data_IF_847034121640
#
_entry.id   IF_847034121640
#
_cell.length_a   1.000
_cell.length_b   1.000
_cell.length_c   1.000
_cell.angle_alpha   90.00
_cell.angle_beta   90.00
_cell.angle_gamma   90.00
#
_symmetry.space_group_name_H-M   'P 1'
#
loop_
_entity.id
_entity.type
_entity.pdbx_description
1 polymer ?
#
# COMPACT_ATOMS: atom_id res chain seq x y z
N UNK A 1 24.58 -0.10 -7.35
CA UNK A 1 23.81 -0.21 -8.03
C UNK A 1 23.03 -0.26 -6.89
N UNK A 2 21.74 0.80 -7.46
CA UNK A 2 20.77 0.94 -5.88
C UNK A 2 19.53 -0.10 -5.69
N UNK A 3 19.55 -0.47 -4.30
CA UNK A 3 18.99 -1.28 -4.20
C UNK A 3 17.79 -1.20 -3.73
N UNK A 4 16.43 -1.00 -4.33
CA UNK A 4 15.33 -0.43 -4.51
C UNK A 4 14.25 -1.72 -4.18
N UNK A 5 13.61 -1.61 -2.61
CA UNK A 5 12.63 -2.19 -1.85
C UNK A 5 11.22 -1.80 -1.94
N UNK A 6 10.14 -2.87 -3.19
CA UNK A 6 8.91 -2.15 -3.28
C UNK A 6 7.87 -2.61 -1.77
N UNK A 7 8.06 -2.04 -0.95
CA UNK A 7 7.47 -2.12 0.11
C UNK A 7 5.78 -1.93 0.56
N UNK A 8 4.76 -2.36 0.91
CA UNK A 8 3.05 -1.94 1.22
C UNK A 8 2.34 -3.15 1.89
N UNK A 9 1.42 -3.02 2.63
CA UNK A 9 0.25 -3.73 3.13
C UNK A 9 -0.04 -4.39 2.01
N UNK A 10 -0.65 -6.06 2.31
CA UNK A 10 -1.66 -6.64 1.10
C UNK A 10 -3.14 -5.52 0.74
N UNK A 11 -3.04 -5.35 -0.60
CA UNK A 11 -3.70 -4.58 -1.19
C UNK A 11 -3.51 -3.11 -1.27
N UNK A 12 -2.59 -2.94 -0.94
CA UNK A 12 -1.97 -1.35 -0.95
C UNK A 12 -1.68 -1.06 -2.67
N UNK A 13 -1.59 -1.96 -3.54
CA UNK A 13 -1.07 -1.99 -4.94
C UNK A 13 0.53 -2.19 -5.35
N UNK A 14 1.08 -2.69 -3.91
CA UNK A 14 2.87 -2.87 -4.68
C UNK A 14 2.86 -3.49 -5.71
N UNK A 15 2.08 -4.36 -6.71
CA UNK A 15 2.43 -5.03 -7.69
C UNK A 15 2.26 -3.84 -8.81
N UNK A 16 1.59 -2.88 -8.89
CA UNK A 16 1.33 -2.31 -9.83
C UNK A 16 2.51 -1.36 -9.86
N UNK A 17 2.85 -0.68 -8.57
CA UNK A 17 4.22 -0.14 -8.46
C UNK A 17 5.60 -0.81 -8.58
N UNK A 18 5.35 -1.95 -8.67
CA UNK A 18 6.98 -2.55 -8.85
C UNK A 18 7.02 -2.69 -9.86
N UNK A 19 5.82 -2.69 -10.65
CA UNK A 19 5.82 -3.21 -12.13
C UNK A 19 6.10 -1.85 -13.10
N UNK A 20 5.54 -0.69 -12.61
CA UNK A 20 5.86 1.02 -13.07
C UNK A 20 7.73 1.05 -12.77
N UNK A 21 8.45 0.64 -11.33
CA UNK A 21 9.65 1.28 -10.97
C UNK A 21 10.46 0.21 -12.13
N UNK A 22 10.22 -1.03 -12.46
CA UNK A 22 10.82 -2.13 -13.41
C UNK A 22 11.12 -1.84 -14.94
N UNK A 23 9.91 -0.74 -15.08
CA UNK A 23 9.83 -0.26 -16.83
C UNK A 23 10.34 1.13 -17.03
N UNK A 24 10.61 2.04 -15.62
CA UNK A 24 10.82 3.33 -15.68
C UNK A 24 12.74 3.17 -15.34
N UNK A 25 13.13 2.51 -14.73
CA UNK A 25 14.08 3.17 -14.13
C UNK A 25 15.00 1.42 -13.99
N UNK A 26 16.62 1.89 -14.16
CA UNK A 26 17.60 0.78 -14.75
C UNK A 26 17.90 -0.03 -13.23
N UNK A 27 17.91 -1.00 -13.92
CA UNK A 27 18.14 -2.37 -13.34
C UNK A 27 18.69 -2.71 -11.68
N UNK A 28 17.33 -2.63 -10.97
CA UNK A 28 17.89 -2.59 -9.43
C UNK A 28 17.71 -3.92 -9.04
N UNK A 29 18.49 -4.26 -7.92
CA UNK A 29 19.15 -5.42 -7.17
C UNK A 29 17.10 -5.49 -6.48
N UNK A 30 16.12 -5.95 -7.36
CA UNK A 30 15.29 -6.47 -6.81
C UNK A 30 15.27 -7.01 -5.37
N UNK A 31 15.48 -6.96 -4.28
CA UNK A 31 15.13 -8.19 -3.05
C UNK A 31 13.84 -8.40 -2.60
N UNK A 32 13.41 -9.09 -4.03
CA UNK A 32 12.25 -9.83 -4.01
C UNK A 32 12.16 -11.25 -2.91
N UNK A 33 11.23 -11.49 -2.45
CA UNK A 33 11.03 -12.74 -2.07
C UNK A 33 11.24 -13.38 -0.09
N UNK A 34 11.62 -12.37 0.81
CA UNK A 34 11.05 -12.36 2.12
C UNK A 34 9.69 -12.81 1.86
N UNK A 35 9.11 -13.39 2.45
CA UNK A 35 7.49 -13.74 2.34
C UNK A 35 6.65 -13.05 3.44
N UNK A 36 7.70 -12.61 4.55
CA UNK A 36 6.99 -12.49 6.14
C UNK A 36 7.18 -10.77 5.82
N UNK A 37 7.73 -9.86 4.94
CA UNK A 37 7.33 -8.54 4.78
C UNK A 37 5.75 -7.78 4.57
N UNK A 38 5.15 -8.81 3.95
CA UNK A 38 4.06 -8.26 2.95
C UNK A 38 2.89 -8.77 3.98
N UNK A 39 2.94 -9.37 5.25
CA UNK A 39 2.15 -9.94 6.29
C UNK A 39 2.33 -9.87 7.95
N UNK A 40 3.53 -9.10 7.64
CA UNK A 40 4.32 -9.77 9.25
C UNK A 40 4.93 -7.93 9.87
N UNK A 41 4.76 -7.48 10.92
CA UNK A 41 5.07 -6.61 11.19
C UNK A 41 6.66 -7.01 11.74
N UNK A 42 7.94 -6.64 10.99
CA UNK A 42 8.88 -7.42 11.93
C UNK A 42 9.72 -6.15 12.69
N UNK A 43 10.00 -6.46 14.06
CA UNK A 43 10.24 -5.46 15.18
C UNK A 43 11.65 -4.92 14.32
N UNK A 44 12.39 -5.60 13.37
CA UNK A 44 13.63 -4.98 13.31
C UNK A 44 13.24 -4.60 11.55
N UNK A 45 12.77 -3.61 11.61
CA UNK A 45 12.55 -3.07 9.80
C UNK A 45 13.98 -2.58 9.45
N UNK A 46 14.44 -3.39 8.12
CA UNK A 46 16.05 -2.65 7.88
C UNK A 46 17.06 -3.42 8.04
N UNK A 47 17.15 -4.07 9.23
CA UNK A 47 18.23 -4.93 9.39
C UNK A 47 18.66 -6.00 8.51
N UNK A 48 18.09 -6.54 7.98
CA UNK A 48 18.42 -7.27 6.48
C UNK A 48 18.83 -6.75 5.30
N UNK A 49 18.46 -5.19 5.35
CA UNK A 49 18.43 -4.31 4.10
C UNK A 49 20.06 -3.70 4.07
N UNK A 50 20.54 -3.16 3.13
CA UNK A 50 21.86 -2.33 3.02
C UNK A 50 21.53 -1.14 3.03
N UNK A 51 22.62 -0.45 4.10
CA UNK A 51 21.83 1.32 4.64
C UNK A 51 21.87 1.97 3.34
N UNK A 52 22.75 1.98 1.91
CA UNK A 52 22.32 2.27 0.77
C UNK A 52 20.73 1.94 -0.23
N UNK A 53 20.30 1.14 0.55
CA UNK A 53 18.71 0.78 -0.09
C UNK A 53 17.68 1.69 0.09
N UNK A 54 16.85 2.27 -1.12
CA UNK A 54 15.61 3.04 -1.27
C UNK A 54 14.15 1.96 -0.97
N UNK A 55 13.78 2.21 -0.04
CA UNK A 55 12.41 1.85 0.29
C UNK A 55 11.41 2.49 -0.48
N UNK A 56 10.33 2.26 -1.14
CA UNK A 56 9.62 2.73 -1.92
C UNK A 56 7.88 1.96 -0.90
N UNK A 57 7.37 3.01 -0.20
CA UNK A 57 6.25 2.43 0.84
C UNK A 57 5.07 2.62 0.04
N UNK A 58 4.69 1.68 -0.33
CA UNK A 58 3.46 2.00 -1.52
C UNK A 58 1.99 2.06 -0.16
N UNK A 59 1.81 3.18 -0.60
CA UNK A 59 0.26 3.11 0.68
C UNK A 59 -1.15 3.52 -0.63
N UNK A 60 -2.39 3.13 0.62
CA UNK A 60 -3.20 3.80 -0.12
C UNK A 60 -4.15 4.51 1.36
N UNK A 61 -5.49 5.81 1.17
CA UNK A 61 -5.93 5.75 2.42
C UNK A 61 -6.48 4.88 3.16
N UNK A 62 -6.67 5.10 4.32
CA UNK A 62 -7.07 3.77 4.78
C UNK A 62 -8.56 3.21 4.72
N UNK A 63 -9.35 4.16 4.34
CA UNK A 63 -10.41 3.76 3.65
C UNK A 63 -10.18 2.78 1.98
N UNK A 64 -9.66 3.47 1.43
CA UNK A 64 -9.52 2.68 0.08
C UNK A 64 -9.19 1.50 0.58
N UNK A 65 -8.31 1.30 1.23
CA UNK A 65 -7.22 0.21 2.03
C UNK A 65 -8.30 -0.79 1.96
N UNK A 66 -9.17 -0.14 3.32
CA UNK A 66 -10.30 -1.07 4.12
C UNK A 66 -11.49 -2.08 2.89
N UNK A 67 -11.41 -1.37 2.15
CA UNK A 67 -12.74 -1.49 0.96
C UNK A 67 -11.82 -2.81 0.00
N UNK A 68 -10.79 -2.22 -0.24
CA UNK A 68 -9.69 -3.12 -1.08
C UNK A 68 -9.75 -4.37 -0.32
N UNK A 69 -10.07 -4.49 0.96
CA UNK A 69 -9.76 -5.86 1.84
C UNK A 69 -11.17 -6.92 1.86
N UNK A 70 -12.34 -5.70 2.01
CA UNK A 70 -13.86 -6.68 1.90
C UNK A 70 -13.49 -7.57 0.47
N UNK A 71 -13.23 -6.54 -0.94
CA UNK A 71 -12.86 -7.25 -2.45
C UNK A 71 -12.06 -8.53 -1.92
N UNK A 72 -10.77 -8.46 -1.13
CA UNK A 72 -10.12 -9.60 -1.34
C UNK A 72 -8.97 -9.43 -0.43
N UNK A 73 -9.02 -10.45 0.77
CA UNK A 73 -7.63 -10.41 2.13
C UNK A 73 -7.08 -11.91 1.94
N UNK A 74 -6.45 -12.39 1.12
CA UNK A 74 -6.60 -13.82 0.48
C UNK A 74 -5.26 -14.65 1.63
N UNK A 75 -4.73 -13.66 2.44
CA UNK A 75 -3.55 -13.91 3.51
C UNK A 75 -3.67 -13.14 5.03
N UNK A 76 -4.16 -12.06 4.95
CA UNK A 76 -4.10 -10.71 5.81
C UNK A 76 -4.07 -11.51 7.57
N UNK A 77 -5.07 -12.08 7.45
CA UNK A 77 -5.58 -13.22 9.06
C UNK A 77 -4.87 -14.25 9.35
N UNK A 78 -3.75 -14.95 8.50
CA UNK A 78 -3.07 -15.45 9.02
C UNK A 78 -1.71 -15.77 9.67
N UNK A 79 -1.53 -14.14 9.53
CA UNK A 79 -0.34 -13.54 10.16
C UNK A 79 -0.84 -12.65 11.32
N UNK A 80 -2.06 -11.97 11.34
CA UNK A 80 -2.67 -10.63 12.13
C UNK A 80 -3.74 -11.51 12.96
N UNK A 81 -3.72 -11.57 14.01
CA UNK A 81 -5.43 -11.39 15.21
C UNK A 81 -5.54 -10.39 15.13
N UNK A 82 -6.47 -9.90 14.08
CA UNK A 82 -7.98 -9.33 13.41
C UNK A 82 -9.21 -9.25 14.38
N UNK A 83 -9.06 -10.32 15.65
CA UNK A 83 -10.31 -10.49 16.28
C UNK A 83 -10.61 -9.37 16.99
N UNK A 84 -11.26 -8.64 17.20
CA UNK A 84 -11.60 -7.67 18.74
C UNK A 84 -12.77 -7.04 18.91
N UNK A 85 -12.82 -6.33 19.81
CA UNK A 85 -14.40 -4.97 19.52
C UNK A 85 -14.35 -4.37 18.42
N UNK A 86 -15.89 -3.58 18.95
CA UNK A 86 -16.14 -2.54 18.11
C UNK A 86 -16.93 -2.67 16.58
N UNK A 87 -16.61 -1.69 16.26
CA UNK A 87 -17.03 -1.65 14.38
C UNK A 87 -16.65 -3.09 13.81
N UNK A 88 -16.97 -3.74 12.91
CA UNK A 88 -16.58 -5.03 11.96
C UNK A 88 -17.11 -4.58 10.90
N UNK A 89 -15.95 -5.47 9.91
CA UNK A 89 -15.97 -5.68 8.74
C UNK A 89 -15.96 -6.79 7.92
N UNK A 90 -16.29 -7.46 7.02
CA UNK A 90 -16.39 -8.63 6.35
C UNK A 90 -15.31 -8.73 5.78
N UNK A 91 -14.37 -8.97 5.54
CA UNK A 91 -13.04 -9.53 4.52
C UNK A 91 -13.20 -11.00 3.84
N UNK A 92 -13.47 -10.98 2.43
CA UNK A 92 -12.87 -12.28 1.71
C UNK A 92 -11.77 -12.83 1.68
N UNK A 93 -11.56 -14.26 1.96
CA UNK A 93 -10.95 -15.38 1.79
C UNK A 93 -10.40 -15.82 0.74
N UNK A 94 -9.70 -14.57 -0.20
CA UNK A 94 -8.91 -15.20 -1.00
C UNK A 94 -9.65 -15.85 -1.95
N UNK A 95 -9.30 -16.42 -2.84
CA UNK A 95 -10.10 -17.35 -4.25
C UNK A 95 -10.96 -18.48 -3.59
N UNK A 96 -11.33 -18.80 -2.04
CA UNK A 96 -12.52 -19.62 -1.89
C UNK A 96 -13.56 -19.16 -1.60
N UNK A 97 -14.35 -19.10 -2.53
CA UNK A 97 -16.08 -18.40 -2.49
C UNK A 97 -16.87 -18.63 -1.68
N UNK A 98 -17.39 -17.82 -1.15
CA UNK A 98 -18.13 -17.87 0.01
C UNK A 98 -17.53 -17.91 1.33
N UNK A 99 -16.13 -18.21 1.67
CA UNK A 99 -15.89 -18.12 2.77
C UNK A 99 -15.41 -16.05 3.79
N UNK A 100 -16.13 -15.32 4.05
CA UNK A 100 -15.96 -14.06 5.06
C UNK A 100 -15.64 -14.61 5.90
N UNK A 101 -14.54 -13.38 6.56
CA UNK A 101 -14.16 -13.20 7.87
C UNK A 101 -14.54 -11.81 8.33
N UNK A 102 -15.11 -12.16 9.60
CA UNK A 102 -15.69 -10.52 10.21
C UNK A 102 -14.22 -10.17 11.34
N UNK A 103 -13.90 -9.09 10.83
CA UNK A 103 -12.51 -8.62 11.37
C UNK A 103 -12.73 -7.19 12.00
N UNK A 104 -12.25 -6.63 13.11
CA UNK A 104 -12.14 -5.31 14.24
C UNK A 104 -11.46 -4.51 12.93
N UNK A 105 -12.23 -3.27 12.95
CA UNK A 105 -12.12 -2.24 12.47
C UNK A 105 -10.71 -1.27 13.04
N UNK A 106 -10.95 -1.46 14.23
CA UNK A 106 -9.50 -0.81 15.42
C UNK A 106 -8.92 -1.52 15.09
N UNK A 107 -8.51 -2.62 15.05
CA UNK A 107 -7.32 -4.06 14.74
C UNK A 107 -6.77 -3.84 13.52
N UNK A 108 -7.34 -3.77 12.51
CA UNK A 108 -7.14 -3.17 11.27
C UNK A 108 -6.67 -1.39 10.67
N UNK A 109 -7.01 -0.75 11.97
CA UNK A 109 -6.71 1.13 12.34
C UNK A 109 -5.31 0.86 12.84
N UNK A 110 -4.81 -0.41 13.90
CA UNK A 110 -3.62 -0.23 14.57
C UNK A 110 -2.34 -1.04 13.82
N UNK A 111 -3.04 -2.03 12.80
CA UNK A 111 -2.15 -3.07 11.77
C UNK A 111 -1.38 -1.87 10.90
N UNK A 112 -2.55 -0.97 10.05
CA UNK A 112 -1.91 0.24 9.16
C UNK A 112 -1.41 1.42 10.24
N UNK A 113 -1.30 1.70 10.89
CA UNK A 113 -0.69 2.19 11.72
C UNK A 113 0.49 2.21 12.13
N UNK A 114 1.13 1.04 12.65
CA UNK A 114 2.07 0.27 12.88
C UNK A 114 3.02 0.16 12.30
N UNK A 115 2.41 -0.64 10.94
CA UNK A 115 3.06 -0.97 9.47
C UNK A 115 3.63 0.45 9.26
N UNK A 116 2.83 1.19 8.76
CA UNK A 116 3.51 2.49 8.44
C UNK A 116 4.63 3.64 8.79
N UNK A 117 4.31 3.68 10.66
CA UNK A 117 5.24 4.15 11.45
C UNK A 117 6.50 3.25 11.53
N UNK A 118 6.51 2.29 11.48
CA UNK A 118 7.29 1.70 11.40
C UNK A 118 8.95 1.44 10.44
N UNK A 119 8.10 1.81 9.23
CA UNK A 119 8.85 1.78 8.08
C UNK A 119 9.00 3.39 7.79
N UNK A 120 8.27 4.18 8.09
CA UNK A 120 8.80 5.74 7.99
C UNK A 120 9.29 6.05 9.15
N UNK A 121 9.57 5.42 10.47
CA UNK A 121 10.82 5.11 11.46
C UNK A 121 11.98 4.84 11.16
N UNK A 122 11.92 3.89 10.16
CA UNK A 122 13.66 2.93 9.79
C UNK A 122 14.65 4.26 9.67
N UNK A 123 15.75 3.58 9.64
CA UNK A 123 16.93 4.14 8.80
C UNK A 123 17.11 4.38 7.66
N UNK A 124 16.17 3.33 6.93
CA UNK A 124 16.57 3.07 5.93
C UNK A 124 16.00 4.64 5.08
N UNK A 125 16.41 4.88 3.68
CA UNK A 125 15.57 5.46 2.87
C UNK A 125 14.21 5.46 2.16
N UNK A 126 13.37 5.86 3.12
CA UNK A 126 11.81 5.57 2.31
C UNK A 126 11.43 7.08 1.56
N UNK A 127 10.54 6.45 0.71
CA UNK A 127 9.54 7.08 0.17
C UNK A 127 8.33 6.74 -0.33
N UNK A 128 7.56 7.56 0.75
CA UNK A 128 6.21 7.03 0.60
C UNK A 128 5.12 7.27 -0.87
N UNK A 129 4.35 6.37 -1.66
CA UNK A 129 4.01 6.63 -2.73
C UNK A 129 2.30 6.06 -2.04
N UNK A 130 1.61 6.86 -2.25
CA UNK A 130 -0.08 6.97 -2.41
C UNK A 130 0.19 6.33 -3.94
N UNK A 131 -1.15 5.00 -4.21
CA UNK A 131 -1.23 3.94 -4.84
C UNK A 131 -2.37 5.68 -5.79
N UNK A 132 -2.97 6.42 -5.34
CA UNK A 132 -4.02 7.17 -5.60
C UNK A 132 -2.95 8.54 -6.29
N UNK A 133 -1.94 8.59 -6.11
CA UNK A 133 -1.42 9.83 -6.90
C UNK A 133 -0.49 8.83 -8.14
N UNK A 134 -0.14 7.55 -8.16
CA UNK A 134 0.38 7.00 -9.50
C UNK A 134 -0.78 6.99 -10.23
N UNK A 135 -2.21 7.03 -9.96
CA UNK A 135 -3.29 6.89 -10.58
C UNK A 135 -3.76 8.41 -11.49
N UNK A 136 -3.53 9.13 -10.80
CA UNK A 136 -3.66 10.63 -11.02
C UNK A 136 -2.72 11.50 -11.29
N UNK A 137 -1.12 11.27 -11.30
CA UNK A 137 0.00 11.91 -11.99
C UNK A 137 1.23 10.81 -11.51
N UNK A 138 1.07 9.56 -13.11
CA UNK A 138 2.61 9.01 -13.16
C UNK A 138 3.54 9.60 -13.42
N UNK A 139 3.25 10.49 -13.79
CA UNK A 139 4.74 11.75 -14.43
C UNK A 139 5.26 12.81 -13.15
N UNK A 140 4.47 12.56 -12.23
CA UNK A 140 5.06 13.18 -10.42
C UNK A 140 5.90 12.12 -9.69
N UNK A 141 4.94 11.24 -10.11
CA UNK A 141 4.89 10.09 -9.07
C UNK A 141 6.65 9.43 -9.83
N UNK A 142 6.78 9.48 -10.85
CA UNK A 142 8.19 8.73 -11.84
C UNK A 142 9.28 10.16 -10.93
N UNK A 143 9.06 11.25 -11.60
CA UNK A 143 9.78 12.16 -11.23
C UNK A 143 10.29 12.43 -9.59
N UNK A 144 9.28 12.14 -8.17
CA UNK A 144 9.93 12.10 -7.40
C UNK A 144 10.65 10.67 -6.73
N UNK A 145 10.70 10.02 -7.58
CA UNK A 145 11.65 8.69 -7.47
C UNK A 145 12.57 9.04 -7.81
N UNK A 146 13.10 9.64 -8.93
CA UNK A 146 14.27 10.08 -9.75
C UNK A 146 15.02 10.95 -8.78
N UNK A 147 14.14 12.29 -8.06
CA UNK A 147 14.89 13.02 -6.97
C UNK A 147 15.27 12.05 -5.56
N UNK A 148 14.57 11.04 -5.24
CA UNK A 148 15.22 10.00 -3.84
C UNK A 148 16.08 9.43 -4.47
N UNK A 149 16.91 9.45 -5.71
CA UNK A 149 18.17 8.81 -5.84
C UNK A 149 17.60 7.66 -7.36
N UNK A 150 16.70 7.16 -7.73
CA UNK A 150 16.25 6.17 -8.78
C UNK A 150 16.85 6.75 -10.22
N UNK A 151 17.58 5.98 -10.91
CA UNK A 151 17.97 6.32 -12.49
C UNK A 151 17.17 5.71 -13.25
N UNK A 152 16.52 6.73 -14.24
CA UNK A 152 15.53 6.45 -15.13
C UNK A 152 16.32 6.17 -16.36
N UNK A 153 15.28 4.84 -17.06
CA UNK A 153 16.22 4.44 -18.23
C UNK A 153 15.91 5.36 -19.46
N UNK A 154 16.97 5.72 -19.89
CA UNK A 154 16.48 7.05 -21.28
C UNK A 154 15.69 6.51 -22.13
N UNK A 155 15.27 5.19 -22.61
CA UNK A 155 14.08 4.84 -23.36
C UNK A 155 12.91 4.30 -22.55
N UNK A 156 12.81 5.11 -21.36
CA UNK A 156 11.51 4.58 -20.65
C UNK A 156 9.99 4.77 -21.88
N UNK A 157 9.38 3.43 -21.77
CA UNK A 157 7.88 4.08 -22.28
C UNK A 157 6.85 4.11 -20.76
N UNK A 158 6.44 5.74 -20.45
CA UNK A 158 5.58 5.67 -19.50
C UNK A 158 4.38 4.86 -19.35
N UNK A 159 4.30 4.31 -20.50
CA UNK A 159 2.56 3.55 -21.04
C UNK A 159 2.51 2.46 -20.10
N UNK A 160 2.08 2.18 -18.97
CA UNK A 160 1.73 0.85 -17.82
C UNK A 160 0.61 0.19 -18.97
N UNK A 161 1.35 -1.03 -19.92
CA UNK A 161 0.55 -1.97 -20.44
C UNK A 161 0.55 -3.01 -19.12
N UNK A 162 -1.05 -2.66 -19.12
CA UNK A 162 -1.09 -4.04 -17.91
C UNK A 162 -1.26 -5.25 -18.04
N UNK A 163 -0.87 -5.65 -19.01
CA UNK A 163 -0.69 -6.85 -19.38
C UNK A 163 0.14 -7.92 -18.77
N UNK A 164 1.19 -7.09 -18.29
CA UNK A 164 2.40 -7.85 -18.10
C UNK A 164 2.71 -8.56 -16.74
N UNK A 165 1.38 -8.11 -15.88
CA UNK A 165 1.09 -8.06 -14.27
C UNK A 165 -0.10 -9.25 -14.13
N UNK A 166 -1.09 -9.75 -14.44
CA UNK A 166 -2.43 -10.32 -14.60
C UNK A 166 -3.44 -9.40 -13.92
N UNK A 167 -2.88 -8.17 -14.04
CA UNK A 167 -3.65 -7.02 -13.04
C UNK A 167 -4.66 -6.36 -14.30
N UNK A 168 -5.99 -6.94 -13.85
CA UNK A 168 -7.11 -5.88 -14.72
C UNK A 168 -6.77 -4.21 -14.98
N UNK A 169 -6.42 -3.81 -16.06
CA UNK A 169 -6.76 -2.51 -16.56
C UNK A 169 -7.89 -1.38 -15.38
N UNK A 170 -7.30 -0.94 -14.26
CA UNK A 170 -8.43 0.13 -13.70
C UNK A 170 -9.33 0.51 -14.54
N UNK A 171 -10.66 0.39 -14.54
CA UNK A 171 -11.31 0.66 -15.47
C UNK A 171 -11.78 2.66 -15.32
N UNK A 172 -12.39 3.10 -16.22
CA UNK A 172 -12.22 4.61 -16.12
C UNK A 172 -13.06 5.14 -14.70
N UNK A 173 -14.23 4.12 -14.47
CA UNK A 173 -15.24 3.79 -12.94
C UNK A 173 -14.12 3.96 -11.80
N UNK A 174 -13.20 2.83 -11.79
CA UNK A 174 -12.15 2.67 -11.07
C UNK A 174 -11.24 3.88 -10.29
N UNK A 175 -10.64 4.28 -11.69
CA UNK A 175 -10.12 5.86 -11.62
C UNK A 175 -10.81 6.85 -11.09
N UNK A 176 -11.70 7.05 -11.46
CA UNK A 176 -12.86 8.24 -10.92
C UNK A 176 -12.78 7.75 -9.44
N UNK A 177 -13.51 6.79 -8.82
CA UNK A 177 -13.86 6.35 -7.41
C UNK A 177 -12.34 6.68 -6.74
N UNK A 178 -10.86 6.28 -7.27
CA UNK A 178 -9.96 6.23 -6.19
C UNK A 178 -9.40 7.70 -6.53
N UNK A 179 -10.05 8.83 -7.12
CA UNK A 179 -9.75 9.98 -7.50
C UNK A 179 -10.78 10.80 -6.37
N UNK A 180 -12.22 9.97 -6.17
CA UNK A 180 -13.03 11.04 -5.35
C UNK A 180 -12.83 10.39 -3.47
N UNK A 181 -12.25 10.94 -3.07
CA UNK A 181 -12.10 10.37 -1.39
C UNK A 181 -13.22 10.78 -0.97
N UNK A 182 -14.33 10.56 -1.21
CA UNK A 182 -15.41 10.66 -0.23
C UNK A 182 -16.40 9.56 -0.98
N UNK A 183 -15.91 8.67 -1.85
CA UNK A 183 -16.52 7.91 -2.50
C UNK A 183 -16.54 6.62 -1.80
N UNK A 184 -16.52 6.12 -0.46
CA UNK A 184 -16.29 4.76 0.28
C UNK A 184 -17.68 4.06 0.06
N UNK A 185 -17.18 3.09 -0.14
CA UNK A 185 -18.92 1.82 0.26
C UNK A 185 -18.34 1.43 1.94
N UNK A 186 -18.62 2.13 2.70
CA UNK A 186 -18.33 1.86 4.14
C UNK A 186 -18.88 2.75 4.92
N UNK A 187 -19.47 1.86 5.87
CA UNK A 187 -20.56 2.67 7.01
C UNK A 187 -20.04 3.61 7.48
N UNK A 188 -21.09 4.89 7.95
CA UNK A 188 -20.49 5.80 8.57
C UNK A 188 -19.64 5.52 10.28
N UNK A 189 -19.89 4.15 10.94
CA UNK A 189 -19.55 3.75 12.01
C UNK A 189 -18.11 3.81 11.66
N UNK A 190 -17.83 2.68 10.59
CA UNK A 190 -16.27 2.76 10.17
C UNK A 190 -15.97 3.31 9.79
N UNK A 191 -16.25 4.19 8.82
CA UNK A 191 -15.40 5.44 8.70
C UNK A 191 -15.08 6.59 9.91
N UNK A 192 -15.98 6.74 10.60
CA UNK A 192 -15.51 7.73 12.29
C UNK A 192 -14.48 6.90 12.81
N UNK A 193 -14.90 5.33 12.95
CA UNK A 193 -13.30 4.19 13.62
C UNK A 193 -12.14 4.74 12.65
N UNK A 194 -12.22 4.92 11.86
CA UNK A 194 -10.94 4.94 11.11
C UNK A 194 -10.23 6.20 11.27
N UNK A 195 -10.72 7.37 11.19
CA UNK A 195 -10.67 8.82 11.58
C UNK A 195 -10.10 8.90 12.91
N UNK A 196 -10.55 8.25 14.11
CA UNK A 196 -10.33 7.67 15.48
C UNK A 196 -9.14 6.95 15.54
N UNK A 197 -9.38 6.18 14.97
CA UNK A 197 -7.87 5.07 15.89
C UNK A 197 -7.26 4.51 14.77
N UNK A 198 -6.73 5.32 13.02
CA UNK A 198 -5.68 5.42 12.40
C UNK A 198 -4.74 6.77 13.23
N UNK A 199 -3.38 6.60 13.21
CA UNK A 199 -2.15 7.20 13.93
C UNK A 199 -2.73 8.69 13.67
N UNK A 200 -2.38 10.21 14.10
CA UNK A 200 -2.12 10.95 13.88
C UNK A 200 -1.00 11.13 12.94
N UNK A 201 0.34 10.59 13.50
CA UNK A 201 1.65 10.73 12.57
C UNK A 201 1.39 10.17 11.35
N UNK A 202 0.60 9.08 11.13
CA UNK A 202 0.72 8.70 9.75
C UNK A 202 -0.26 9.27 8.65
N UNK A 203 -1.62 10.31 9.27
CA UNK A 203 -1.94 10.96 8.02
C UNK A 203 -1.54 11.83 7.72
N UNK A 204 -0.44 12.58 8.74
CA UNK A 204 0.74 13.59 8.66
C UNK A 204 1.84 13.53 7.75
N UNK A 205 2.53 12.03 7.83
CA UNK A 205 3.56 11.69 7.25
C UNK A 205 3.29 11.08 5.94
N UNK A 206 2.11 10.74 5.59
CA UNK A 206 1.57 9.87 4.79
C UNK A 206 0.78 10.66 3.26
N UNK A 207 0.41 12.12 3.70
CA UNK A 207 -0.62 13.44 3.01
C UNK A 207 -1.80 12.89 3.05
N UNK A 208 -2.51 12.09 3.83
CA UNK A 208 -3.93 11.52 3.54
C UNK A 208 -4.43 12.62 4.35
N UNK A 209 -6.30 12.72 3.48
CA UNK A 209 -6.95 13.90 4.09
C UNK A 209 -7.89 12.77 4.69
N UNK A 210 -8.09 13.90 5.50
CA UNK A 210 -8.83 13.38 6.97
C UNK A 210 -10.48 13.58 6.62
N UNK A 211 -11.52 12.50 6.86
CA UNK A 211 -13.05 12.86 6.26
C UNK A 211 -13.44 14.28 7.17
N UNK A 212 -13.22 14.18 8.05
CA UNK A 212 -13.91 14.84 9.70
C UNK A 212 -15.19 14.64 10.04
#
# INVERSE_FOLDING_TARGET
MDRVKVIGLQRSGTNYVDGLIKRNFEPVVFVSHQVLWKHEFVENLGSDFPPESIVVLVHKSPYSWMESLQRSAKDLWKYHDLAGPGPQIKIRRGHYEGMQLTVSVERLCDLYSRYHLGWLRSSLRTVPVALESVIADVHGVVGRLEEAGLRRIEQSELELDFEVNQARPLSASDRARLADPTSFDLDSETLATIDQFVDPAVWDALDHPRLG
#
